data_IF_077702984636
#
_entry.id   IF_077702984636
#
_cell.length_a   1.000
_cell.length_b   1.000
_cell.length_c   1.000
_cell.angle_alpha   90.00
_cell.angle_beta   90.00
_cell.angle_gamma   90.00
#
_symmetry.space_group_name_H-M   'P 1'
#
loop_
_entity.id
_entity.type
_entity.pdbx_description
1 polymer ?
#
# COMPACT_ATOMS: atom_id res chain seq x y z
N UNK A 1 18.15 20.65 -2.91
CA UNK A 1 17.02 22.10 -3.32
C UNK A 1 15.80 21.38 -3.99
N UNK A 2 15.88 20.30 -5.57
CA UNK A 2 15.06 19.95 -6.03
C UNK A 2 14.06 19.01 -5.75
N UNK A 3 14.61 18.08 -5.20
CA UNK A 3 13.96 17.19 -4.22
C UNK A 3 12.81 17.57 -3.36
N UNK A 4 13.13 18.64 -2.15
CA UNK A 4 12.60 18.97 -1.73
C UNK A 4 11.25 20.10 -1.78
N UNK A 5 11.58 20.42 -3.43
CA UNK A 5 10.68 21.35 -3.40
C UNK A 5 9.78 19.94 -4.85
N UNK A 6 9.99 19.36 -4.71
CA UNK A 6 9.10 17.82 -5.40
C UNK A 6 7.99 17.60 -4.23
N UNK A 7 9.09 16.99 -3.04
CA UNK A 7 8.14 16.63 -1.92
C UNK A 7 6.80 17.63 -1.42
N UNK A 8 7.35 19.13 -1.35
CA UNK A 8 6.15 20.39 -1.42
C UNK A 8 5.27 20.17 -2.49
N UNK A 9 5.53 20.19 -3.84
CA UNK A 9 4.56 20.08 -4.59
C UNK A 9 3.50 19.11 -4.03
N UNK A 10 4.24 17.12 -4.41
CA UNK A 10 3.30 16.85 -3.77
C UNK A 10 2.30 16.88 -2.41
N UNK A 11 3.03 17.16 -1.56
CA UNK A 11 2.17 16.85 -0.05
C UNK A 11 1.20 18.20 -0.47
N UNK A 12 1.19 19.28 -1.53
CA UNK A 12 0.50 19.99 -1.72
C UNK A 12 -0.73 19.58 -2.50
N UNK A 13 -0.41 19.07 -3.15
CA UNK A 13 -1.38 18.51 -4.68
C UNK A 13 -2.17 17.40 -3.02
N UNK A 14 -1.68 16.71 -2.29
CA UNK A 14 -2.35 15.56 -1.54
C UNK A 14 -3.22 16.32 -0.39
N UNK A 15 -2.47 17.59 -0.35
CA UNK A 15 -3.56 18.24 0.79
C UNK A 15 -4.49 19.22 -0.11
N UNK A 16 -4.30 19.24 -0.73
CA UNK A 16 -5.65 19.83 -1.80
C UNK A 16 -6.95 18.95 -2.18
N UNK A 17 -6.06 17.62 -2.18
CA UNK A 17 -7.54 16.37 -2.59
C UNK A 17 -8.02 16.19 -2.02
N UNK A 18 -7.08 16.01 -0.41
CA UNK A 18 -7.97 15.72 0.40
C UNK A 18 -8.90 16.77 1.77
N UNK A 19 -8.42 17.73 1.01
CA UNK A 19 -9.61 18.48 1.74
C UNK A 19 -10.57 18.62 0.70
N UNK A 20 -10.81 18.18 -0.40
CA UNK A 20 -11.87 17.90 -1.36
C UNK A 20 -12.51 16.63 -0.81
N UNK A 21 -12.48 15.89 0.14
CA UNK A 21 -12.86 14.80 0.65
C UNK A 21 -13.85 15.03 1.87
N UNK A 22 -13.32 15.93 2.89
CA UNK A 22 -14.56 16.02 3.59
C UNK A 22 -15.67 17.04 3.46
N UNK A 23 -15.48 17.76 2.09
CA UNK A 23 -16.35 18.60 1.33
C UNK A 23 -17.71 17.55 0.37
N UNK A 24 -17.10 16.49 0.56
CA UNK A 24 -18.22 15.08 -0.50
C UNK A 24 -19.04 15.23 0.69
N UNK A 25 -20.48 15.13 0.09
CA UNK A 25 -21.74 14.70 1.05
C UNK A 25 -21.79 13.28 1.15
N UNK A 26 -21.26 12.73 0.07
CA UNK A 26 -20.93 11.01 -0.13
C UNK A 26 -19.91 10.57 0.98
N UNK A 27 -18.81 11.71 1.33
CA UNK A 27 -17.87 11.01 2.56
C UNK A 27 -18.51 10.79 3.75
N UNK A 28 -19.07 12.10 3.93
CA UNK A 28 -19.75 12.57 5.03
C UNK A 28 -20.91 11.24 5.52
N UNK A 29 -21.38 11.19 4.50
CA UNK A 29 -22.90 10.03 4.64
C UNK A 29 -22.48 8.63 4.79
N UNK A 30 -21.07 8.40 4.15
CA UNK A 30 -19.87 7.08 4.11
C UNK A 30 -19.41 7.15 5.91
N UNK A 31 -19.07 7.99 6.28
CA UNK A 31 -18.74 8.27 7.33
C UNK A 31 -19.83 7.46 8.53
N UNK A 32 -20.90 8.62 8.49
CA UNK A 32 -22.11 7.92 9.49
C UNK A 32 -22.59 7.22 9.19
N UNK A 33 -22.51 6.47 8.09
CA UNK A 33 -23.37 4.78 7.67
C UNK A 33 -22.84 3.56 9.08
N UNK A 34 -23.65 2.78 9.36
CA UNK A 34 -23.74 1.91 10.59
C UNK A 34 -22.51 0.81 9.33
N UNK A 35 -21.44 0.67 10.50
CA UNK A 35 -20.08 -0.58 9.89
C UNK A 35 -20.80 -1.39 10.26
N UNK A 36 -20.32 -2.90 9.36
CA UNK A 36 -20.35 -4.01 9.61
C UNK A 36 -19.16 -4.49 10.06
N UNK A 37 -17.99 -4.80 8.83
CA UNK A 37 -16.61 -5.15 8.89
C UNK A 37 -15.72 -3.79 9.20
N UNK A 38 -15.01 -4.58 10.21
CA UNK A 38 -13.90 -4.15 10.23
C UNK A 38 -12.68 -3.42 8.84
N UNK A 39 -12.89 -3.68 8.07
CA UNK A 39 -12.24 -3.38 6.97
C UNK A 39 -12.55 -2.27 6.51
N UNK A 40 -13.94 -1.49 6.78
CA UNK A 40 -14.54 -0.52 6.41
C UNK A 40 -14.06 0.55 7.52
N UNK A 41 -13.70 0.24 8.41
CA UNK A 41 -13.29 0.77 9.68
C UNK A 41 -11.63 1.09 9.22
N UNK A 42 -11.30 0.34 9.15
CA UNK A 42 -9.57 0.18 8.52
C UNK A 42 -9.25 1.18 7.58
N UNK A 43 -10.42 1.36 6.31
CA UNK A 43 -10.17 2.65 5.74
C UNK A 43 -10.92 4.00 5.67
N UNK A 44 -11.34 3.87 7.27
CA UNK A 44 -11.79 5.31 7.35
C UNK A 44 -11.16 6.07 8.72
N UNK A 45 -9.70 5.00 9.28
CA UNK A 45 -8.87 5.29 9.92
C UNK A 45 -7.42 5.66 9.09
N UNK A 46 -7.43 5.21 8.21
CA UNK A 46 -6.52 5.06 7.37
C UNK A 46 -6.53 6.49 6.87
N UNK A 47 -8.00 6.81 5.93
CA UNK A 47 -8.39 7.81 5.42
C UNK A 47 -8.05 9.47 6.44
N UNK A 48 -8.37 9.10 7.46
CA UNK A 48 -8.31 10.06 8.90
C UNK A 48 -7.07 10.50 9.24
N UNK A 49 -5.90 9.21 9.20
CA UNK A 49 -4.68 9.52 9.40
C UNK A 49 -4.09 10.20 8.13
N UNK A 50 -4.18 9.83 7.04
CA UNK A 50 -3.58 10.50 5.62
C UNK A 50 -3.81 12.21 5.80
N UNK A 51 -5.57 12.10 6.08
CA UNK A 51 -5.57 13.94 6.35
C UNK A 51 -4.92 14.76 7.37
N UNK A 52 -4.54 14.09 8.82
CA UNK A 52 -3.85 14.43 9.78
C UNK A 52 -2.45 14.85 9.27
N UNK A 53 -2.16 13.96 8.46
CA UNK A 53 -0.35 13.63 7.98
C UNK A 53 -0.53 15.24 7.00
N UNK A 54 -1.38 15.02 6.03
CA UNK A 54 -1.33 16.06 5.17
C UNK A 54 -1.62 17.86 6.17
N UNK A 55 -1.96 18.10 7.03
CA UNK A 55 -2.30 18.81 8.14
C UNK A 55 -3.80 19.60 7.45
N UNK A 56 -4.79 18.05 7.53
CA UNK A 56 -5.82 18.76 7.26
C UNK A 56 -6.28 17.85 8.15
N UNK A 57 -6.71 17.88 9.58
CA UNK A 57 -7.62 16.76 10.08
C UNK A 57 -8.96 16.81 9.68
N UNK A 58 -9.35 15.84 9.72
CA UNK A 58 -10.97 15.71 8.98
C UNK A 58 -11.73 16.36 10.57
N UNK A 59 -13.02 17.08 9.90
CA UNK A 59 -13.75 17.61 10.83
C UNK A 59 -14.92 16.34 11.62
N UNK A 60 -14.30 14.87 10.90
CA UNK A 60 -15.23 14.01 11.40
C UNK A 60 -13.90 12.98 12.17
N UNK A 61 -13.37 13.48 12.00
CA UNK A 61 -11.75 12.68 12.84
C UNK A 61 -12.88 12.03 14.03
N UNK A 62 -13.45 12.29 15.06
CA UNK A 62 -13.61 12.18 16.26
C UNK A 62 -14.68 10.94 16.66
N UNK A 63 -15.65 11.05 15.35
CA UNK A 63 -16.90 10.31 15.02
C UNK A 63 -15.80 8.63 14.22
N UNK A 64 -15.14 8.95 13.49
CA UNK A 64 -14.33 7.80 12.95
C UNK A 64 -13.12 6.98 13.99
N UNK A 65 -12.71 7.91 14.63
CA UNK A 65 -12.34 6.92 15.47
C UNK A 65 -13.58 6.52 16.80
N UNK A 66 -13.96 6.98 17.26
CA UNK A 66 -15.15 6.29 18.35
C UNK A 66 -15.39 4.78 17.53
N UNK A 67 -15.92 5.26 16.35
CA UNK A 67 -16.73 3.67 15.67
C UNK A 67 -15.56 3.00 15.57
N UNK A 68 -14.14 3.22 15.24
CA UNK A 68 -12.82 2.03 15.27
C UNK A 68 -12.74 1.71 16.36
N UNK A 69 -12.61 2.49 18.04
CA UNK A 69 -12.91 1.99 19.02
C UNK A 69 -13.56 0.44 19.16
N UNK A 70 -15.12 1.03 18.93
CA UNK A 70 -16.41 0.48 18.94
C UNK A 70 -15.80 -1.13 18.25
N UNK A 71 -15.82 -0.82 17.20
CA UNK A 71 -15.57 -1.84 16.19
C UNK A 71 -14.60 -3.27 16.79
N UNK A 72 -13.62 -2.62 17.00
CA UNK A 72 -12.01 -3.46 17.43
C UNK A 72 -12.91 -4.13 19.16
N UNK A 73 -13.42 -3.43 19.69
CA UNK A 73 -13.83 -4.01 20.96
C UNK A 73 -15.14 -5.09 20.74
N UNK A 74 -15.92 -5.40 19.53
CA UNK A 74 -17.12 -5.93 19.76
C UNK A 74 -17.08 -6.89 18.69
N UNK A 75 -16.35 -6.72 17.24
CA UNK A 75 -16.01 -7.27 16.05
C UNK A 75 -14.84 -8.11 16.36
N UNK A 76 -15.10 -9.63 15.58
CA UNK A 76 -14.04 -9.90 15.13
C UNK A 76 -13.70 -9.99 13.58
N UNK A 77 -12.42 -10.42 13.77
CA UNK A 77 -12.21 -10.43 12.01
C UNK A 77 -11.38 -11.62 11.55
N UNK A 78 -11.73 -12.08 10.35
CA UNK A 78 -11.32 -13.10 9.60
C UNK A 78 -9.79 -13.00 8.72
N UNK A 79 -9.70 -11.87 8.85
CA UNK A 79 -8.42 -11.34 8.71
C UNK A 79 -7.49 -10.86 10.09
N UNK A 80 -6.94 -11.52 10.35
CA UNK A 80 -6.11 -10.82 11.79
C UNK A 80 -5.44 -9.62 11.89
N UNK A 81 -4.82 -9.33 10.96
CA UNK A 81 -4.20 -7.95 10.51
C UNK A 81 -4.98 -6.88 10.52
N UNK A 82 -6.11 -6.87 9.99
CA UNK A 82 -7.39 -5.56 10.00
C UNK A 82 -7.13 -4.97 11.51
N UNK A 83 -7.24 -5.78 12.75
CA UNK A 83 -7.07 -5.57 13.99
C UNK A 83 -6.13 -4.47 14.30
N UNK A 84 -5.28 -5.10 14.21
CA UNK A 84 -3.61 -4.67 13.98
C UNK A 84 -3.58 -3.10 13.53
N UNK A 85 -3.48 -3.22 12.31
CA UNK A 85 -3.70 -2.27 12.02
C UNK A 85 -4.61 -1.21 11.76
N UNK A 86 -5.56 -1.30 11.95
CA UNK A 86 -6.50 -0.35 12.78
C UNK A 86 -5.91 0.51 14.00
N UNK A 87 -6.03 -0.42 14.92
CA UNK A 87 -4.63 -0.21 15.94
C UNK A 87 -3.80 0.54 15.76
N UNK A 88 -2.81 0.51 15.34
CA UNK A 88 -1.59 1.61 15.13
C UNK A 88 -1.96 2.66 14.43
N UNK A 89 -2.80 2.56 13.34
CA UNK A 89 -3.51 3.82 12.75
C UNK A 89 -3.88 4.46 14.08
N UNK A 90 -5.19 4.27 14.92
CA UNK A 90 -5.80 5.08 16.10
C UNK A 90 -4.98 5.50 16.75
N UNK A 91 -3.27 4.51 17.15
CA UNK A 91 -1.95 5.10 17.84
C UNK A 91 -1.50 6.49 17.35
N UNK A 92 -1.11 6.13 16.23
CA UNK A 92 -0.60 7.22 15.31
C UNK A 92 -1.02 8.60 14.92
N UNK A 93 -2.95 8.41 15.04
CA UNK A 93 -3.69 9.92 15.81
C UNK A 93 -3.66 10.28 16.72
N UNK A 94 -3.09 9.48 17.98
CA UNK A 94 -2.41 10.02 19.57
C UNK A 94 -3.66 9.25 20.19
N UNK A 95 -4.81 8.42 19.81
CA UNK A 95 -5.48 7.52 20.13
C UNK A 95 -5.27 6.38 20.91
N UNK A 96 -5.66 6.22 21.94
CA UNK A 96 -5.25 4.88 22.87
C UNK A 96 -6.23 3.68 22.24
N UNK A 97 -6.01 3.08 21.48
CA UNK A 97 -6.36 1.80 20.77
C UNK A 97 -7.32 0.54 22.24
N UNK A 98 -8.75 0.60 21.90
CA UNK A 98 -9.35 -0.36 23.09
C UNK A 98 -8.70 -1.69 23.47
N UNK A 99 -8.21 -2.32 22.26
CA UNK A 99 -7.24 -3.00 22.58
C UNK A 99 -5.44 -2.94 22.30
N UNK A 100 -4.57 -2.95 23.09
CA UNK A 100 -3.25 -3.22 23.26
C UNK A 100 -2.79 -3.70 21.91
N UNK A 101 -1.65 -3.00 21.22
CA UNK A 101 -0.98 -3.77 20.36
C UNK A 101 -0.63 -5.25 20.66
N UNK A 102 0.27 -5.16 21.82
CA UNK A 102 0.53 -6.67 22.21
C UNK A 102 -0.16 -7.90 22.09
N UNK A 103 -1.93 -7.20 22.55
CA UNK A 103 -2.89 -8.36 22.62
C UNK A 103 -2.89 -8.90 20.76
N UNK A 104 -2.44 -7.58 19.77
CA UNK A 104 -2.84 -8.23 18.52
C UNK A 104 -1.45 -8.93 17.54
N UNK A 105 -0.66 -8.24 18.61
CA UNK A 105 0.93 -8.92 17.49
C UNK A 105 0.82 -10.58 17.44
N UNK A 106 0.07 -11.24 18.45
CA UNK A 106 0.15 -12.91 18.52
C UNK A 106 -0.63 -13.65 17.30
N UNK A 107 -1.68 -12.38 16.83
CA UNK A 107 -2.43 -12.30 15.92
C UNK A 107 -1.78 -12.13 14.08
N UNK A 108 -0.71 -11.20 14.40
CA UNK A 108 0.13 -11.04 12.72
C UNK A 108 0.28 -12.02 11.84
N UNK A 109 0.70 -11.37 11.10
CA UNK A 109 1.13 -12.26 9.71
C UNK A 109 2.56 -11.92 10.12
N UNK A 110 3.02 -11.06 10.36
CA UNK A 110 4.43 -11.00 10.24
C UNK A 110 5.18 -12.11 11.73
N UNK A 111 4.09 -12.44 12.82
CA UNK A 111 4.72 -13.20 13.83
C UNK A 111 4.21 -14.68 13.18
N UNK A 112 3.71 -14.74 12.28
CA UNK A 112 3.34 -15.96 11.96
C UNK A 112 4.66 -16.43 10.50
N UNK A 113 4.53 -15.58 9.87
CA UNK A 113 5.91 -16.06 8.98
C UNK A 113 7.56 -16.49 10.08
N UNK A 114 7.33 -15.11 10.70
CA UNK A 114 8.75 -15.19 11.72
C UNK A 114 8.61 -16.74 12.65
N UNK A 115 7.43 -17.01 12.89
CA UNK A 115 7.09 -18.61 13.80
C UNK A 115 7.37 -19.82 12.69
N UNK A 116 8.00 -19.58 11.97
CA UNK A 116 7.86 -20.61 10.57
C UNK A 116 6.67 -20.97 9.94
N UNK A 117 5.65 -20.30 10.16
CA UNK A 117 4.18 -20.71 9.52
C UNK A 117 3.61 -19.41 8.62
N UNK A 118 4.18 -19.40 7.63
CA UNK A 118 4.29 -18.12 6.37
C UNK A 118 2.67 -19.07 5.94
N UNK A 119 1.82 -17.77 5.03
CA UNK A 119 1.06 -17.87 4.57
C UNK A 119 1.48 -18.90 2.85
N UNK A 120 0.32 -19.76 2.54
CA UNK A 120 0.83 -20.59 1.52
C UNK A 120 0.08 -19.80 -0.03
N UNK A 121 1.35 -19.41 -1.04
CA UNK A 121 0.93 -18.79 -2.31
C UNK A 121 0.70 -19.68 -3.16
N UNK A 122 -0.79 -20.07 -3.62
CA UNK A 122 -1.10 -20.44 -4.57
C UNK A 122 -1.33 -20.38 -5.79
N UNK A 123 -0.26 -20.75 -6.65
CA UNK A 123 -0.37 -20.37 -8.23
C UNK A 123 -0.66 -22.04 -9.04
N UNK A 124 -0.63 -21.31 -10.43
CA UNK A 124 -0.72 -22.29 -11.62
C UNK A 124 -1.83 -23.34 -11.59
N UNK A 125 -2.37 -24.25 -12.13
CA UNK A 125 -3.00 -25.12 -12.50
C UNK A 125 -2.64 -25.97 -11.30
N UNK A 126 -3.41 -27.03 -10.43
CA UNK A 126 -4.67 -27.45 -10.28
C UNK A 126 -5.36 -26.21 -9.23
N UNK A 127 -4.57 -24.93 -8.95
CA UNK A 127 -4.95 -23.94 -7.83
C UNK A 127 -6.24 -23.39 -8.08
N UNK A 128 -6.98 -23.46 -7.40
CA UNK A 128 -8.46 -22.71 -7.83
C UNK A 128 -8.46 -20.81 -7.31
N UNK A 129 -9.48 -20.57 -8.23
CA UNK A 129 -9.32 -18.64 -7.96
C UNK A 129 -9.94 -18.32 -6.75
N UNK A 130 -10.24 -19.24 -5.91
CA UNK A 130 -10.50 -19.04 -4.57
C UNK A 130 -9.17 -19.25 -3.37
N UNK A 131 -8.20 -20.09 -3.72
CA UNK A 131 -7.35 -20.29 -3.55
C UNK A 131 -6.47 -18.79 -3.59
N UNK A 132 -6.18 -19.00 -4.71
CA UNK A 132 -5.34 -17.21 -5.27
C UNK A 132 -5.72 -16.04 -4.51
N UNK A 133 -7.51 -16.06 -4.99
CA UNK A 133 -7.82 -14.77 -3.91
C UNK A 133 -7.16 -15.03 -2.56
N UNK A 134 -7.16 -15.95 -1.84
CA UNK A 134 -6.93 -16.26 -0.61
C UNK A 134 -5.20 -15.54 -0.45
N UNK A 135 -4.72 -16.41 -1.10
CA UNK A 135 -3.27 -15.68 -1.50
C UNK A 135 -3.05 -13.98 -1.27
N UNK A 136 -3.82 -14.07 -2.46
CA UNK A 136 -3.34 -12.54 -2.60
C UNK A 136 -4.10 -11.36 -1.21
N UNK A 137 -4.92 -12.31 -1.00
CA UNK A 137 -5.39 -11.21 0.82
C UNK A 137 -4.17 -11.27 1.71
N UNK A 138 -3.93 -12.72 1.85
CA UNK A 138 -2.81 -12.87 2.68
C UNK A 138 -1.63 -11.95 3.22
N UNK A 139 -1.21 -11.80 1.58
CA UNK A 139 -0.19 -10.52 1.24
C UNK A 139 -0.63 -8.93 1.50
N UNK A 140 -1.79 -8.92 0.95
CA UNK A 140 -1.81 -7.55 1.06
C UNK A 140 -2.02 -7.36 2.73
N UNK A 141 -2.77 -8.09 3.15
CA UNK A 141 -2.74 -8.30 4.93
C UNK A 141 -1.51 -7.70 5.34
N UNK A 142 -0.24 -8.36 5.04
CA UNK A 142 1.26 -8.46 5.47
C UNK A 142 1.50 -7.00 5.02
N UNK A 143 1.34 -6.93 3.67
CA UNK A 143 1.97 -4.98 3.28
C UNK A 143 1.54 -4.32 4.08
N UNK A 144 -0.12 -4.49 4.55
CA UNK A 144 -1.02 -3.60 5.15
C UNK A 144 -0.03 -3.13 6.74
N UNK A 145 0.19 -4.49 7.13
CA UNK A 145 0.87 -4.11 8.64
C UNK A 145 2.21 -3.58 8.52
N UNK A 146 3.08 -3.80 7.23
CA UNK A 146 4.43 -3.28 7.45
C UNK A 146 4.08 -1.70 6.78
N UNK A 147 3.24 -1.33 6.28
CA UNK A 147 2.71 0.08 5.72
C UNK A 147 2.32 0.95 7.51
N UNK A 148 1.40 0.47 8.14
CA UNK A 148 0.85 0.97 9.20
C UNK A 148 2.17 1.09 10.06
N UNK A 149 3.04 -0.39 10.35
CA UNK A 149 4.01 0.00 11.72
C UNK A 149 5.22 0.73 11.06
N UNK A 150 5.15 1.15 10.27
CA UNK A 150 6.36 1.57 9.62
C UNK A 150 5.73 3.06 9.23
N UNK A 151 4.60 3.58 9.22
CA UNK A 151 3.91 4.96 8.94
C UNK A 151 4.68 5.22 7.36
N UNK A 152 4.52 4.47 6.82
CA UNK A 152 4.59 4.67 5.24
C UNK A 152 6.14 4.53 5.12
N UNK A 153 7.07 4.26 5.97
CA UNK A 153 8.55 4.34 5.76
C UNK A 153 8.69 5.77 6.05
N UNK A 154 8.47 6.09 7.01
CA UNK A 154 8.53 7.67 7.95
C UNK A 154 8.96 6.97 9.20
N UNK A 155 8.88 6.20 9.78
CA UNK A 155 9.58 5.50 11.29
C UNK A 155 10.34 4.50 10.77
N UNK A 156 11.34 3.95 11.04
CA UNK A 156 11.97 3.16 11.13
C UNK A 156 11.43 1.97 11.83
N UNK A 157 11.50 0.42 10.81
CA UNK A 157 10.90 -0.83 11.62
C UNK A 157 10.80 -0.84 13.26
N UNK A 158 9.87 -0.87 14.20
CA UNK A 158 9.83 -1.02 15.70
C UNK A 158 10.28 -2.57 15.93
N UNK A 159 11.38 -2.66 17.08
CA UNK A 159 12.11 -3.35 17.19
C UNK A 159 11.88 -5.10 16.97
N UNK A 160 10.62 -5.12 17.53
CA UNK A 160 10.01 -6.60 17.20
C UNK A 160 9.99 -6.74 16.04
N UNK A 161 9.53 -6.06 14.75
CA UNK A 161 9.56 -6.01 13.63
C UNK A 161 11.23 -6.13 12.59
N UNK A 162 11.97 -5.54 13.17
CA UNK A 162 13.15 -5.55 13.16
C UNK A 162 13.97 -6.88 13.62
N UNK A 163 13.80 -7.46 14.32
CA UNK A 163 13.85 -9.00 15.01
C UNK A 163 13.54 -9.88 14.19
N UNK A 164 12.37 -9.54 13.41
CA UNK A 164 11.59 -10.30 12.22
C UNK A 164 11.96 -10.35 10.77
N UNK A 165 12.37 -9.01 10.26
CA UNK A 165 12.73 -8.41 9.30
C UNK A 165 13.00 -9.42 7.93
N UNK A 166 13.82 -9.95 8.62
CA UNK A 166 14.33 -11.24 7.72
C UNK A 166 13.60 -12.16 6.70
N UNK A 167 12.84 -12.60 8.12
CA UNK A 167 11.77 -13.66 8.06
C UNK A 167 10.87 -13.02 6.95
N UNK A 168 10.26 -11.50 6.99
CA UNK A 168 9.18 -10.91 6.21
C UNK A 168 9.96 -10.99 5.41
N UNK A 169 11.09 -10.12 5.00
CA UNK A 169 11.40 -10.06 4.10
C UNK A 169 11.91 -11.67 2.39
N UNK A 170 12.29 -12.51 2.98
CA UNK A 170 12.57 -13.55 2.25
C UNK A 170 11.19 -14.23 2.06
N UNK A 171 9.62 -14.03 2.72
CA UNK A 171 8.34 -13.96 1.86
C UNK A 171 8.29 -13.30 1.52
N UNK A 172 7.92 -11.81 1.37
CA UNK A 172 7.70 -10.92 0.21
C UNK A 172 8.64 -11.09 -0.88
N UNK A 173 9.82 -11.42 -0.70
CA UNK A 173 10.62 -11.81 -1.64
C UNK A 173 9.86 -13.20 -2.81
N UNK A 174 9.58 -14.28 -2.29
CA UNK A 174 8.31 -15.32 -2.83
C UNK A 174 7.17 -14.53 -3.21
N UNK A 175 6.54 -13.73 -2.52
CA UNK A 175 5.12 -13.22 -3.06
C UNK A 175 5.06 -12.30 -4.00
N UNK A 176 6.51 -11.59 -4.11
CA UNK A 176 7.09 -10.87 -5.31
C UNK A 176 7.06 -12.03 -6.98
N UNK A 177 7.71 -12.59 -6.48
CA UNK A 177 7.95 -13.98 -8.09
C UNK A 177 6.25 -14.09 -7.65
N UNK A 178 5.77 -14.45 -6.96
CA UNK A 178 4.18 -15.03 -7.60
C UNK A 178 3.23 -13.98 -8.10
N UNK A 179 3.28 -12.72 -7.65
CA UNK A 179 2.46 -11.76 -7.82
C UNK A 179 2.85 -11.66 -9.72
N UNK A 180 4.16 -11.63 -9.52
CA UNK A 180 4.88 -11.36 -10.96
C UNK A 180 3.93 -12.82 -11.78
N UNK A 181 4.26 -13.74 -11.55
CA UNK A 181 3.40 -14.82 -12.15
C UNK A 181 1.87 -14.66 -12.39
N UNK A 182 1.45 -14.25 -11.63
CA UNK A 182 0.20 -14.21 -11.77
C UNK A 182 -0.69 -13.14 -12.50
N UNK A 183 0.40 -11.77 -12.76
CA UNK A 183 0.36 -10.72 -13.35
C UNK A 183 -0.43 -9.29 -12.94
N UNK A 184 -0.03 -9.52 -11.60
CA UNK A 184 -0.50 -9.12 -10.26
C UNK A 184 0.32 -7.46 -10.44
N UNK A 185 0.37 -6.94 -10.91
CA UNK A 185 1.05 -5.32 -10.90
C UNK A 185 0.92 -4.82 -9.93
N UNK A 186 -0.14 -4.34 -9.36
CA UNK A 186 -0.17 -3.53 -8.34
C UNK A 186 0.07 -3.89 -6.89
N UNK A 187 -0.14 -5.26 -6.33
CA UNK A 187 0.47 -6.27 -5.79
C UNK A 187 2.11 -5.91 -5.69
N UNK A 188 2.35 -6.75 -6.75
CA UNK A 188 4.10 -6.05 -7.05
C UNK A 188 4.51 -5.07 -6.57
N UNK A 189 3.55 -3.88 -6.81
CA UNK A 189 4.68 -2.71 -6.86
C UNK A 189 4.42 -2.41 -5.44
N UNK A 190 3.06 -2.52 -4.96
CA UNK A 190 3.22 -2.94 -3.21
C UNK A 190 3.92 -3.43 -2.40
N UNK A 191 4.01 -4.79 -2.59
CA UNK A 191 5.32 -5.69 -2.31
C UNK A 191 6.77 -4.66 -2.11
N UNK A 192 7.12 -3.99 -3.79
CA UNK A 192 7.95 -3.57 -3.59
C UNK A 192 8.19 -1.87 -2.75
N UNK A 193 7.28 -1.67 -2.61
CA UNK A 193 7.03 -0.35 -1.97
C UNK A 193 7.35 -0.59 0.41
N UNK A 194 6.90 -1.90 0.44
CA UNK A 194 7.20 -2.80 1.87
C UNK A 194 8.38 -3.18 1.75
N UNK A 195 9.24 -3.98 0.91
CA UNK A 195 10.63 -3.93 1.01
C UNK A 195 11.71 -2.99 1.25
N UNK A 196 11.35 -1.80 0.15
CA UNK A 196 11.76 -0.02 0.70
C UNK A 196 11.12 0.04 2.49
N UNK A 197 10.06 -0.07 3.19
CA UNK A 197 9.69 0.70 4.22
C UNK A 197 10.71 -0.37 5.37
N UNK A 198 10.54 -1.55 4.82
CA UNK A 198 11.55 -2.62 5.84
C UNK A 198 13.09 -2.43 5.04
N UNK A 199 13.53 -1.32 4.43
CA UNK A 199 15.41 -0.73 4.47
C UNK A 199 15.48 -2.05 3.64
N UNK A 200 15.27 -2.29 2.86
CA UNK A 200 15.78 -3.27 1.69
C UNK A 200 16.78 -2.47 0.91
N UNK A 201 17.93 -2.76 0.90
CA UNK A 201 18.31 -2.13 -0.50
C UNK A 201 18.09 -2.77 -1.74
N UNK A 202 18.11 -1.92 -2.60
CA UNK A 202 17.74 -2.55 -4.30
C UNK A 202 18.78 -3.01 -4.51
N UNK A 203 18.46 -4.49 -5.00
CA UNK A 203 19.76 -5.18 -5.48
C UNK A 203 19.15 -5.38 -7.30
N UNK A 204 19.70 -6.45 -8.06
CA UNK A 204 19.36 -6.78 -9.35
C UNK A 204 18.28 -6.76 -9.48
N UNK A 205 16.94 -8.01 -8.49
CA UNK A 205 16.04 -8.31 -8.82
C UNK A 205 15.21 -7.02 -8.07
N UNK A 206 15.56 -6.33 -7.20
CA UNK A 206 14.27 -5.06 -7.34
C UNK A 206 14.59 -4.16 -8.59
N UNK A 207 15.73 -3.97 -9.56
CA UNK A 207 16.04 -2.94 -10.18
C UNK A 207 15.31 -3.50 -11.42
N UNK A 208 14.88 -4.80 -11.75
CA UNK A 208 14.72 -5.49 -12.45
C UNK A 208 13.14 -5.89 -12.45
N UNK A 209 12.34 -5.89 -11.51
CA UNK A 209 11.10 -5.55 -11.28
C UNK A 209 10.65 -3.79 -11.64
N UNK A 210 11.56 -2.68 -10.94
CA UNK A 210 11.29 -1.77 -11.57
C UNK A 210 11.13 -1.36 -13.24
N UNK A 211 12.59 -2.15 -13.49
CA UNK A 211 11.79 -1.88 -14.71
C UNK A 211 10.66 -2.54 -15.67
N UNK A 212 10.10 -3.52 -14.97
CA UNK A 212 9.14 -4.33 -15.36
C UNK A 212 7.77 -3.17 -15.23
N UNK A 213 7.40 -3.09 -14.22
CA UNK A 213 6.76 -2.00 -14.33
C UNK A 213 6.67 -0.91 -14.75
N UNK A 214 8.07 -0.05 -15.27
CA UNK A 214 7.96 0.89 -16.38
C UNK A 214 7.20 0.50 -17.14
N UNK A 215 7.43 -0.90 -18.18
CA UNK A 215 7.16 -1.67 -18.71
C UNK A 215 5.69 -1.76 -19.00
N UNK A 216 4.71 -2.15 -17.78
CA UNK A 216 3.54 -2.27 -18.01
C UNK A 216 3.06 -1.16 -17.64
N UNK A 217 3.43 0.22 -18.17
CA UNK A 217 2.79 1.53 -18.22
C UNK A 217 1.94 1.79 -19.30
N UNK A 218 0.76 1.76 -19.35
CA UNK A 218 -0.03 2.01 -20.64
C UNK A 218 0.52 3.68 -21.14
N UNK A 219 -0.23 3.64 -21.96
CA UNK A 219 -0.09 5.43 -22.84
C UNK A 219 -0.76 6.02 -22.23
N UNK A 220 -1.62 6.15 -21.79
CA UNK A 220 -2.36 7.30 -20.79
C UNK A 220 -2.17 7.08 -19.40
N UNK A 221 -0.48 6.69 -19.39
CA UNK A 221 0.50 7.05 -17.49
C UNK A 221 -0.18 5.66 -16.54
N UNK A 222 -1.43 4.93 -17.13
CA UNK A 222 -1.84 4.01 -15.98
C UNK A 222 -1.11 2.95 -16.15
N UNK A 223 -1.59 2.01 -14.81
CA UNK A 223 -1.17 0.50 -15.13
C UNK A 223 -1.77 -0.50 -15.18
N UNK A 224 -2.12 -0.96 -16.20
CA UNK A 224 -2.77 -2.53 -16.39
C UNK A 224 -2.86 -2.88 -15.97
N UNK A 225 -4.02 -3.56 -15.24
CA UNK A 225 -4.75 -4.37 -14.22
C UNK A 225 -5.46 -5.67 -15.13
N UNK A 226 -5.38 -6.64 -14.04
CA UNK A 226 -6.41 -7.76 -14.41
C UNK A 226 -7.61 -7.37 -14.88
N UNK A 227 -8.29 -8.39 -15.44
CA UNK A 227 -9.58 -7.92 -15.79
C UNK A 227 -10.94 -7.86 -15.20
N UNK A 228 -10.77 -7.69 -13.60
CA UNK A 228 -11.80 -7.80 -13.31
C UNK A 228 -12.45 -6.33 -12.09
N UNK A 229 -12.05 -5.64 -12.66
CA UNK A 229 -12.37 -4.38 -12.15
C UNK A 229 -11.55 -3.47 -12.88
N UNK A 230 -12.19 -2.87 -13.97
CA UNK A 230 -10.98 -1.97 -14.85
C UNK A 230 -10.66 -0.31 -14.01
N UNK A 231 -12.05 0.42 -13.65
CA UNK A 231 -11.54 1.71 -12.87
C UNK A 231 -11.00 1.81 -11.69
N UNK A 232 -11.15 1.28 -10.76
CA UNK A 232 -10.75 1.34 -9.43
C UNK A 232 -9.42 0.37 -10.00
N UNK A 233 -9.12 -0.40 -10.26
CA UNK A 233 -7.21 -0.92 -10.10
C UNK A 233 -6.82 -0.08 -10.79
N UNK A 234 -7.22 0.86 -11.94
CA UNK A 234 -6.13 1.18 -12.68
C UNK A 234 -5.43 2.54 -12.05
N UNK A 235 -6.98 3.02 -11.26
CA UNK A 235 -6.23 4.27 -10.23
C UNK A 235 -5.46 3.63 -9.10
N UNK A 236 -5.40 2.83 -8.44
CA UNK A 236 -4.31 2.36 -7.22
C UNK A 236 -3.27 1.73 -7.71
N UNK A 237 -3.22 0.82 -9.04
CA UNK A 237 -1.95 0.96 -9.79
C UNK A 237 -1.52 1.60 -9.92
N UNK A 238 -1.92 3.17 -10.47
CA UNK A 238 -0.92 3.99 -10.64
C UNK A 238 -0.06 4.71 -9.30
N UNK A 239 -1.17 4.83 -8.10
CA UNK A 239 -0.29 4.96 -7.07
C UNK A 239 0.55 4.32 -6.11
N UNK A 240 0.32 3.20 -6.16
CA UNK A 240 1.32 1.77 -5.81
C UNK A 240 2.65 1.77 -7.17
N UNK A 241 2.68 1.76 -8.32
CA UNK A 241 3.44 1.51 -9.13
C UNK A 241 4.69 2.97 -8.77
N UNK A 242 3.71 4.09 -9.19
CA UNK A 242 4.53 5.13 -8.99
C UNK A 242 5.52 5.59 -7.57
N UNK A 243 4.22 5.06 -6.00
CA UNK A 243 4.91 5.10 -5.13
C UNK A 243 6.14 4.17 -4.77
N UNK A 244 6.03 2.70 -5.34
CA UNK A 244 7.27 1.94 -5.35
C UNK A 244 8.71 2.62 -6.54
N UNK A 245 8.58 2.84 -7.47
CA UNK A 245 9.53 3.70 -8.52
C UNK A 245 10.33 4.71 -7.75
N UNK A 246 9.58 5.67 -6.99
CA UNK A 246 9.77 7.00 -6.17
C UNK A 246 10.60 6.53 -5.14
N UNK A 247 9.88 5.23 -4.41
CA UNK A 247 10.87 4.71 -3.49
C UNK A 247 12.30 4.40 -3.41
N UNK A 248 12.64 3.95 -4.59
CA UNK A 248 14.20 3.78 -5.15
C UNK A 248 14.70 4.71 -5.84
N UNK A 249 14.12 6.08 -6.64
CA UNK A 249 14.32 6.77 -6.73
C UNK A 249 14.84 6.62 -8.07
N UNK A 250 14.15 5.31 -8.48
CA UNK A 250 13.63 5.12 -10.35
C UNK A 250 13.20 6.35 -11.05
N UNK A 251 13.90 7.58 -11.69
CA UNK A 251 13.44 8.02 -12.46
C UNK A 251 14.26 7.64 -13.92
N UNK A 252 13.12 7.16 -15.13
CA UNK A 252 13.74 7.02 -16.40
C UNK A 252 13.61 8.63 -16.68
N UNK A 253 15.15 9.10 -17.61
CA UNK A 253 15.01 10.23 -17.77
C UNK A 253 13.94 10.17 -18.46
N UNK A 254 12.93 10.83 -18.73
CA UNK A 254 12.18 11.64 -19.41
C UNK A 254 12.49 11.90 -20.53
N UNK A 255 12.32 11.10 -21.26
CA UNK A 255 13.34 11.68 -23.38
C UNK A 255 12.90 13.18 -23.23
N UNK A 256 13.89 14.20 -23.52
CA UNK A 256 13.46 15.60 -23.77
C UNK A 256 12.74 15.48 -24.63
N UNK A 257 11.54 16.01 -24.89
CA UNK A 257 10.38 16.42 -26.03
C UNK A 257 11.39 17.19 -26.80
N UNK A 258 11.78 16.56 -27.72
CA UNK A 258 12.70 16.70 -28.87
C UNK A 258 13.40 16.03 -29.51
N UNK A 259 14.01 14.55 -28.80
CA UNK A 259 14.38 13.37 -29.24
C UNK A 259 13.51 12.09 -29.86
N UNK A 260 12.79 12.87 -30.60
CA UNK A 260 11.80 11.94 -31.78
C UNK A 260 13.51 11.95 -32.66
N UNK A 261 14.23 11.57 -33.54
CA UNK A 261 14.76 11.00 -34.61
C UNK A 261 13.75 11.63 -35.50
N UNK A 262 13.61 12.63 -36.09
CA UNK A 262 12.47 12.74 -37.22
C UNK A 262 13.01 11.89 -38.44
N UNK A 263 11.94 10.90 -38.63
CA UNK A 263 12.75 9.66 -39.53
C UNK A 263 12.63 10.50 -41.03
N UNK A 264 12.39 11.83 -40.86
CA UNK A 264 12.58 12.26 -42.54
C UNK A 264 13.70 12.95 -42.88
N UNK A 265 14.59 13.33 -41.91
CA UNK A 265 16.01 13.59 -42.38
C UNK A 265 17.12 12.60 -42.99
N UNK A 266 16.78 11.43 -43.39
CA UNK A 266 17.37 10.13 -44.60
C UNK A 266 17.22 10.74 -45.71
N UNK A 267 16.34 11.62 -46.46
CA UNK A 267 16.73 11.53 -48.47
C UNK A 267 17.34 13.12 -48.32
N UNK A 268 18.52 13.26 -48.11
CA UNK A 268 19.49 13.93 -49.36
C UNK A 268 21.16 13.73 -48.91
N UNK A 269 21.27 12.54 -48.77
CA UNK A 269 22.95 12.83 -49.23
C UNK A 269 23.58 11.50 -50.31
#
# INVERSE_FOLDING_TARGET
ARQADERRHYATALQNHMVSLDALPAFTQWVRQPRKRLLDHYHLVLASWMMQRAGQPSALQSDIVHQAQYALATTSSPVPSIPLTIAVFLDHLGESPAITMENLLDASLVERIAGGNPPVLYSGSPASAQQRRLSRLQVYALIHEVIALTDFGHLAPPPWLADRRDAVVRFLGKAMHWARAEGDIDLLAEIIGSLFFLEVPPDATIHMLLRELVKHQLPDGSWGSLPLDRQNKQRHGVLTATAALWAYGYVDPVPSPGSRDDPDQREDQ
#
